data_IF_737624119528
#
_entry.id   IF_737624119528
#
_cell.length_a   1.000
_cell.length_b   1.000
_cell.length_c   1.000
_cell.angle_alpha   90.00
_cell.angle_beta   90.00
_cell.angle_gamma   90.00
#
_symmetry.space_group_name_H-M   'P 1'
#
loop_
_entity.id
_entity.type
_entity.pdbx_description
1 polymer ?
#
# COMPACT_ATOMS: atom_id res chain seq x y z
N UNK A 1 7.51 -13.90 -7.69
CA UNK A 1 6.11 -14.04 -8.11
C UNK A 1 6.13 -13.50 -9.58
N UNK A 2 5.48 -13.99 -10.38
CA UNK A 2 5.95 -13.55 -11.84
C UNK A 2 5.08 -12.74 -11.90
N UNK A 3 5.83 -11.36 -12.40
CA UNK A 3 5.22 -10.11 -13.48
C UNK A 3 3.93 -9.31 -12.91
N UNK A 4 4.49 -8.88 -11.33
CA UNK A 4 3.60 -7.43 -11.49
C UNK A 4 4.45 -6.32 -12.12
N UNK A 5 3.62 -5.75 -13.23
CA UNK A 5 4.25 -4.70 -14.22
C UNK A 5 4.13 -3.51 -12.82
N UNK A 6 5.31 -2.96 -12.81
CA UNK A 6 5.38 -1.43 -12.25
C UNK A 6 4.70 -0.26 -13.25
N UNK A 7 3.53 0.24 -12.73
CA UNK A 7 2.58 1.69 -13.55
C UNK A 7 3.41 2.59 -13.12
N UNK A 8 3.88 2.66 -11.83
CA UNK A 8 4.51 4.30 -11.05
C UNK A 8 5.44 3.72 -9.97
N UNK A 9 6.65 4.00 -10.53
CA UNK A 9 7.33 3.78 -9.58
C UNK A 9 7.65 4.95 -8.46
N UNK A 10 8.45 4.59 -7.40
CA UNK A 10 8.67 5.75 -6.51
C UNK A 10 10.13 7.01 -6.64
N UNK A 11 9.48 8.17 -6.51
CA UNK A 11 10.49 9.43 -6.33
C UNK A 11 9.28 10.01 -6.89
N UNK A 12 9.85 11.32 -7.67
CA UNK A 12 9.48 12.38 -7.86
C UNK A 12 8.97 12.08 -9.63
N UNK A 13 7.96 12.27 -9.87
CA UNK A 13 6.85 12.29 -10.87
C UNK A 13 5.87 13.59 -11.62
N UNK A 14 5.04 13.09 -12.67
CA UNK A 14 4.58 13.99 -13.31
C UNK A 14 3.16 13.15 -12.73
N UNK A 15 2.26 13.76 -11.42
CA UNK A 15 0.88 13.04 -10.83
C UNK A 15 0.43 12.63 -12.51
N UNK A 16 -0.29 11.63 -12.19
CA UNK A 16 -0.89 11.06 -13.64
C UNK A 16 -2.53 12.00 -13.48
N UNK A 17 -2.83 12.40 -12.26
CA UNK A 17 -4.25 12.11 -12.13
C UNK A 17 -4.12 14.16 -12.65
N UNK A 18 -3.82 14.46 -12.11
CA UNK A 18 -4.06 16.08 -11.93
C UNK A 18 -2.60 16.80 -12.93
N UNK A 19 -1.84 16.13 -13.67
CA UNK A 19 -0.30 16.82 -14.59
C UNK A 19 0.65 17.79 -13.86
N UNK A 20 0.13 17.87 -12.24
CA UNK A 20 1.50 18.41 -11.81
C UNK A 20 2.71 17.51 -11.59
N UNK A 21 4.04 18.71 -11.98
CA UNK A 21 4.98 17.78 -12.17
C UNK A 21 5.72 18.14 -10.38
N UNK A 22 6.99 17.18 -10.74
CA UNK A 22 7.39 16.75 -9.37
C UNK A 22 6.85 16.58 -8.04
N UNK A 23 5.72 15.95 -8.22
CA UNK A 23 5.09 15.15 -7.64
C UNK A 23 5.65 13.87 -7.10
N UNK A 24 6.04 14.00 -5.27
CA UNK A 24 6.71 13.18 -5.07
C UNK A 24 5.79 11.66 -4.26
N UNK A 25 6.36 10.34 -5.33
CA UNK A 25 5.65 9.15 -4.95
C UNK A 25 5.78 8.22 -3.89
N UNK A 26 5.95 8.24 -2.52
CA UNK A 26 6.47 7.35 -1.68
C UNK A 26 6.18 6.00 -1.55
N UNK A 27 5.47 5.31 -2.73
CA UNK A 27 5.40 4.24 -3.24
C UNK A 27 5.60 3.70 -4.46
N UNK A 28 4.87 2.33 -5.03
CA UNK A 28 5.49 1.70 -6.02
C UNK A 28 4.04 1.09 -6.20
N UNK A 29 3.55 1.55 -7.30
CA UNK A 29 1.79 1.08 -7.66
C UNK A 29 2.35 -0.38 -8.80
N UNK A 30 1.40 -1.16 -8.64
CA UNK A 30 1.34 -2.48 -9.02
C UNK A 30 0.08 -2.67 -9.62
N UNK A 31 0.46 -3.06 -11.21
CA UNK A 31 -0.94 -4.28 -11.69
C UNK A 31 -1.21 -4.94 -11.01
N UNK A 32 -2.59 -5.60 -10.62
CA UNK A 32 -3.56 -6.45 -10.34
C UNK A 32 -4.71 -6.27 -11.13
N UNK A 33 -5.60 -7.35 -11.44
CA UNK A 33 -6.71 -7.96 -12.00
C UNK A 33 -7.96 -7.11 -10.58
N UNK A 34 -8.51 -6.58 -10.82
CA UNK A 34 -9.54 -6.24 -9.69
C UNK A 34 -10.25 -7.86 -8.17
N UNK A 35 -9.61 -7.57 -7.82
CA UNK A 35 -9.86 -8.54 -6.24
C UNK A 35 -8.94 -9.45 -6.30
N UNK A 36 -8.14 -9.61 -6.82
CA UNK A 36 -6.98 -10.33 -7.07
C UNK A 36 -6.30 -10.43 -5.53
N UNK A 37 -5.85 -11.75 -5.41
CA UNK A 37 -5.48 -12.20 -3.38
C UNK A 37 -4.21 -11.01 -3.75
N UNK A 38 -3.71 -10.32 -2.46
CA UNK A 38 -2.59 -9.67 -2.45
C UNK A 38 -2.22 -10.09 -0.66
N UNK A 39 -0.72 -11.00 -1.32
CA UNK A 39 -0.06 -11.36 0.47
C UNK A 39 0.62 -10.50 0.64
N UNK A 40 0.88 -10.86 1.78
CA UNK A 40 2.38 -9.95 2.66
C UNK A 40 3.46 -10.11 1.64
N UNK A 41 4.55 -9.36 1.35
CA UNK A 41 5.37 -9.57 0.83
C UNK A 41 6.71 -9.77 2.31
N UNK A 42 6.31 -9.06 3.05
CA UNK A 42 7.35 -9.57 4.41
C UNK A 42 6.65 -9.95 5.57
N UNK A 43 7.14 -10.89 6.77
CA UNK A 43 6.89 -11.74 7.63
C UNK A 43 6.33 -10.05 8.54
N UNK A 44 5.88 -10.44 9.23
CA UNK A 44 5.33 -9.00 10.46
C UNK A 44 4.11 -9.35 11.31
N UNK A 45 3.74 -8.63 11.91
CA UNK A 45 2.53 -7.94 12.31
C UNK A 45 1.79 -6.73 11.96
N UNK A 46 0.52 -7.04 11.67
CA UNK A 46 -0.46 -6.33 11.33
C UNK A 46 -0.81 -4.65 12.27
N UNK A 47 -0.47 -3.70 12.30
CA UNK A 47 -0.37 -2.61 12.98
C UNK A 47 -1.68 -1.97 12.85
N UNK A 48 -2.14 -2.19 11.48
CA UNK A 48 -3.31 -1.01 10.83
C UNK A 48 -4.13 -2.25 10.21
N UNK A 49 -5.53 -2.21 9.95
CA UNK A 49 -6.86 -2.07 8.83
C UNK A 49 -7.76 -1.88 8.86
N UNK A 50 -8.42 -1.04 7.67
CA UNK A 50 -9.69 0.00 7.70
C UNK A 50 -8.83 1.01 6.35
N UNK A 51 -10.47 1.78 6.57
CA UNK A 51 -10.18 3.00 5.40
C UNK A 51 -9.28 4.16 5.78
N UNK A 52 -8.32 4.78 5.05
CA UNK A 52 -7.10 5.44 5.45
C UNK A 52 -7.47 6.65 5.84
N UNK A 53 -7.55 6.98 7.19
CA UNK A 53 -8.05 8.20 8.10
C UNK A 53 -6.57 9.68 7.61
N UNK A 54 -7.45 10.69 6.98
CA UNK A 54 -6.10 12.17 7.16
C UNK A 54 -5.69 12.09 8.47
N UNK A 55 -4.70 12.60 8.52
CA UNK A 55 -3.32 12.88 9.56
C UNK A 55 -2.89 11.66 9.84
N UNK A 56 -3.13 10.28 9.57
CA UNK A 56 -2.64 9.10 10.13
C UNK A 56 -1.42 8.73 9.07
N UNK A 57 -0.87 9.61 8.19
CA UNK A 57 0.09 9.00 7.29
C UNK A 57 -0.90 7.75 6.13
N UNK A 58 -1.43 7.56 6.61
CA UNK A 58 -2.41 6.45 5.25
C UNK A 58 -3.50 7.33 4.88
N UNK A 59 -3.91 8.36 4.91
CA UNK A 59 -4.74 9.43 4.89
C UNK A 59 -5.11 9.37 2.49
N UNK A 60 -6.23 8.93 2.50
CA UNK A 60 -6.80 9.17 0.32
C UNK A 60 -6.47 8.00 -0.06
N UNK A 61 -6.04 6.46 0.97
CA UNK A 61 -5.95 5.76 0.09
C UNK A 61 -6.85 4.50 -0.09
N UNK A 62 -7.90 4.62 0.48
CA UNK A 62 -8.99 3.94 0.41
C UNK A 62 -8.36 2.77 1.41
N UNK A 63 -9.18 1.64 1.62
CA UNK A 63 -8.69 0.61 2.64
C UNK A 63 -7.32 0.27 2.39
N UNK A 64 -6.66 0.10 3.81
CA UNK A 64 -5.01 -0.17 3.74
C UNK A 64 -4.93 -1.19 5.09
N UNK A 65 -3.44 -1.87 4.91
CA UNK A 65 -3.08 -2.52 5.68
C UNK A 65 -2.01 -2.20 6.01
N UNK A 66 -1.35 -1.87 6.93
CA UNK A 66 -0.04 -2.03 7.63
C UNK A 66 0.90 -2.72 8.49
N UNK A 67 1.83 -3.39 7.51
CA UNK A 67 2.51 -4.42 8.59
C UNK A 67 3.63 -3.95 8.85
N UNK A 68 3.84 -3.79 10.43
CA UNK A 68 5.46 -3.82 10.74
C UNK A 68 6.29 -5.33 10.58
N UNK A 69 7.57 -4.97 10.02
CA UNK A 69 8.18 -6.56 10.21
C UNK A 69 9.05 -6.22 11.06
N UNK A 70 10.53 -7.71 11.19
CA UNK A 70 11.13 -7.54 12.81
C UNK A 70 12.02 -6.24 12.98
N UNK A 71 12.10 -5.28 11.60
CA UNK A 71 13.14 -4.52 12.13
C UNK A 71 12.38 -2.98 12.24
N UNK A 72 10.99 -3.20 12.87
CA UNK A 72 10.49 -1.92 13.12
C UNK A 72 9.99 -1.36 11.50
N UNK A 73 9.55 -1.59 10.70
CA UNK A 73 9.59 -0.20 9.33
C UNK A 73 7.98 -0.63 8.76
N UNK A 74 7.30 0.10 8.29
CA UNK A 74 6.33 -0.06 7.81
C UNK A 74 5.91 -0.75 6.65
N UNK A 75 5.30 -1.44 6.78
CA UNK A 75 4.62 -1.83 5.15
C UNK A 75 3.51 -1.35 4.56
N UNK A 76 3.24 -0.60 3.80
CA UNK A 76 1.56 -0.42 3.13
C UNK A 76 1.11 -0.66 1.94
N UNK A 77 0.07 -1.30 2.19
CA UNK A 77 -0.65 -2.01 0.98
C UNK A 77 -2.27 -1.68 1.01
N UNK A 78 -2.02 -0.46 -0.07
CA UNK A 78 -3.41 0.63 -0.30
C UNK A 78 -4.04 0.35 -1.20
N UNK A 79 -5.02 0.67 -1.38
CA UNK A 79 -6.31 0.84 -2.56
C UNK A 79 -6.71 -0.41 -2.94
N UNK A 80 -7.17 -0.97 -1.27
CA UNK A 80 -7.67 -2.33 -1.34
C UNK A 80 -9.25 -2.41 -1.32
N UNK A 81 -9.47 -3.66 -2.66
CA UNK A 81 -11.22 -4.16 -2.51
C UNK A 81 -11.57 -4.29 -0.68
N UNK A 82 -10.92 -4.78 -0.26
CA UNK A 82 -11.65 -5.63 0.94
C UNK A 82 -10.23 -6.32 1.73
N UNK A 83 -10.49 -5.56 2.94
CA UNK A 83 -9.16 -6.52 3.66
C UNK A 83 -9.89 -7.84 4.51
N UNK A 84 -8.69 -8.68 4.49
CA UNK A 84 -9.44 -10.17 5.10
C UNK A 84 -8.17 -10.18 6.44
N UNK A 85 -7.75 -9.60 6.87
CA UNK A 85 -6.79 -9.69 8.38
C UNK A 85 -7.04 -8.87 8.92
N UNK A 86 -6.69 -8.94 10.64
CA UNK A 86 -7.28 -8.31 11.69
C UNK A 86 -5.88 -7.45 12.73
N UNK A 87 -6.14 -6.56 13.18
CA UNK A 87 -5.35 -5.78 13.95
C UNK A 87 -4.79 -6.99 14.95
N UNK A 88 -3.30 -6.81 14.65
CA UNK A 88 -2.41 -8.06 15.35
C UNK A 88 -2.69 -9.59 15.16
N UNK A 89 -3.06 -9.66 13.61
CA UNK A 89 -2.29 -10.56 13.24
C UNK A 89 -1.12 -10.75 13.01
N UNK A 90 -0.29 -11.86 12.98
CA UNK A 90 0.93 -12.47 12.29
C UNK A 90 0.36 -12.87 10.95
N UNK A 91 1.33 -12.41 10.30
CA UNK A 91 1.49 -12.69 8.69
C UNK A 91 2.40 -12.36 8.29
#
# INVERSE_FOLDING_TARGET
>A
MPFERVTSPYGNRTDPVTGQKNTFHDGIDLVKSHQAPIGAFVLGKVLYTGNGVSGTGVGGYGNVVVIEDKNKRGHVYAHLASVSVKKRTNC
#
